data_IF_269278996862
#
_entry.id   IF_269278996862
#
_cell.length_a   1.000
_cell.length_b   1.000
_cell.length_c   1.000
_cell.angle_alpha   90.00
_cell.angle_beta   90.00
_cell.angle_gamma   90.00
#
_symmetry.space_group_name_H-M   'P 1'
#
loop_
_entity.id
_entity.type
_entity.pdbx_description
1 polymer ?
#
# COMPACT_ATOMS: atom_id res chain seq x y z
N UNK A 1 -14.89 12.97 -10.03
CA UNK A 1 -13.89 12.55 -8.55
C UNK A 1 -12.97 13.96 -9.22
N UNK A 2 -12.35 14.50 -8.23
CA UNK A 2 -11.58 15.87 -7.58
C UNK A 2 -10.25 14.87 -8.12
N UNK A 3 -9.30 15.86 -9.02
CA UNK A 3 -7.81 15.79 -8.92
C UNK A 3 -6.62 16.54 -7.90
N UNK A 4 -6.07 15.58 -8.26
CA UNK A 4 -4.81 16.54 -6.88
C UNK A 4 -4.53 17.24 -7.33
N UNK A 5 -4.04 17.36 -8.89
CA UNK A 5 -3.91 18.65 -9.19
C UNK A 5 -4.33 20.11 -9.88
N UNK A 6 -5.84 19.69 -9.47
CA UNK A 6 -6.67 20.54 -9.61
C UNK A 6 -6.60 21.71 -7.80
N UNK A 7 -6.01 20.10 -6.94
CA UNK A 7 -5.42 21.15 -5.76
C UNK A 7 -4.31 22.21 -5.74
N UNK A 8 -3.80 21.23 -5.86
CA UNK A 8 -2.12 21.59 -6.05
C UNK A 8 -1.77 22.85 -7.46
N UNK A 9 -2.66 23.02 -8.29
CA UNK A 9 -2.37 24.32 -9.35
C UNK A 9 -2.81 25.82 -8.51
N UNK A 10 -3.29 25.46 -7.61
CA UNK A 10 -3.56 26.74 -6.48
C UNK A 10 -3.14 27.15 -5.35
N UNK A 11 -1.88 25.96 -5.27
CA UNK A 11 -0.47 26.19 -4.84
C UNK A 11 -0.01 27.23 -4.65
N UNK A 12 1.06 27.50 -3.94
CA UNK A 12 2.32 28.23 -3.84
C UNK A 12 3.29 27.03 -4.60
N UNK A 13 3.90 27.33 -6.07
CA UNK A 13 4.99 26.35 -6.44
C UNK A 13 6.24 25.87 -5.55
N UNK A 14 6.11 27.12 -4.94
CA UNK A 14 8.00 26.45 -3.74
C UNK A 14 7.70 26.33 -2.61
N UNK A 15 6.45 26.05 -2.24
CA UNK A 15 6.20 25.57 -1.10
C UNK A 15 6.25 24.30 -0.80
N UNK A 16 6.64 23.47 0.54
CA UNK A 16 6.52 22.10 0.67
C UNK A 16 4.99 21.51 0.64
N UNK A 17 4.34 20.71 -0.22
CA UNK A 17 3.25 20.31 0.22
C UNK A 17 2.82 19.29 1.23
N UNK A 18 1.59 19.44 1.86
CA UNK A 18 1.34 19.30 3.00
C UNK A 18 0.23 18.11 2.71
N UNK A 19 0.58 17.09 2.11
CA UNK A 19 -0.03 15.85 1.35
C UNK A 19 -1.26 15.24 2.61
N UNK A 20 -1.32 15.43 3.51
CA UNK A 20 -2.28 15.17 4.66
C UNK A 20 -3.51 16.24 4.29
N UNK A 21 -3.04 17.74 4.55
CA UNK A 21 -4.07 19.03 3.82
C UNK A 21 -4.65 18.38 2.43
N UNK A 22 -3.57 17.78 1.65
CA UNK A 22 -4.41 17.85 0.55
C UNK A 22 -5.65 17.03 0.35
N UNK A 23 -5.08 15.84 1.07
CA UNK A 23 -6.19 14.37 1.37
C UNK A 23 -7.27 15.20 2.01
N UNK A 24 -6.90 15.83 2.74
CA UNK A 24 -8.58 16.63 4.10
C UNK A 24 -9.61 17.11 2.71
N UNK A 25 -8.70 17.86 1.68
CA UNK A 25 -9.49 18.84 0.92
C UNK A 25 -10.45 18.08 0.38
N UNK A 26 -9.83 16.43 -0.46
CA UNK A 26 -10.04 16.08 -1.55
C UNK A 26 -11.00 15.42 -0.67
N UNK A 27 -11.39 14.66 0.43
CA UNK A 27 -12.40 14.20 1.91
C UNK A 27 -13.51 15.28 1.98
N UNK A 28 -13.17 16.41 1.76
CA UNK A 28 -14.30 17.35 1.70
C UNK A 28 -14.78 17.94 0.90
N UNK A 29 -14.21 17.50 -0.43
CA UNK A 29 -15.23 17.70 -1.84
C UNK A 29 -15.68 16.32 -1.78
N UNK A 30 -15.24 15.30 -1.71
CA UNK A 30 -16.28 13.59 -1.57
C UNK A 30 -17.26 14.12 -0.63
N UNK A 31 -17.42 14.26 0.69
CA UNK A 31 -18.52 14.94 1.58
C UNK A 31 -19.77 15.57 0.92
N UNK A 32 -18.76 16.79 0.77
CA UNK A 32 -19.52 17.99 0.32
C UNK A 32 -20.83 17.35 -1.24
N UNK A 33 -19.85 16.75 -2.30
CA UNK A 33 -20.95 16.40 -2.92
C UNK A 33 -21.37 14.91 -2.81
N UNK A 34 -21.97 14.40 -1.45
CA UNK A 34 -21.96 12.91 -1.17
C UNK A 34 -21.71 11.60 -2.03
N UNK A 35 -20.10 11.90 -1.93
CA UNK A 35 -19.87 10.93 -3.10
C UNK A 35 -18.80 10.06 -2.08
N UNK A 36 -19.09 8.89 -2.57
CA UNK A 36 -17.74 7.76 -1.79
C UNK A 36 -17.16 6.84 -2.86
N UNK A 37 -15.93 7.34 -3.02
CA UNK A 37 -15.12 6.93 -4.01
C UNK A 37 -14.63 5.48 -3.80
N UNK A 38 -14.31 4.78 -4.85
CA UNK A 38 -13.50 3.25 -4.86
C UNK A 38 -12.06 3.62 -5.38
N UNK A 39 -11.27 2.85 -3.82
CA UNK A 39 -10.11 3.05 -3.64
C UNK A 39 -9.38 1.76 -3.63
N UNK A 40 -8.25 1.59 -4.89
CA UNK A 40 -7.20 0.82 -5.03
C UNK A 40 -5.87 0.71 -3.81
N UNK A 41 -5.90 0.39 -2.73
CA UNK A 41 -4.76 0.80 -1.72
C UNK A 41 -3.49 0.06 -2.17
N UNK A 42 -2.28 0.35 -2.38
CA UNK A 42 -1.19 -0.23 -2.28
C UNK A 42 -0.71 -0.93 -0.65
N UNK A 43 -0.28 -2.21 -0.87
CA UNK A 43 -0.06 -2.44 0.62
C UNK A 43 0.76 -3.62 0.01
N UNK A 44 2.22 -3.94 1.53
CA UNK A 44 3.23 -4.45 1.43
C UNK A 44 3.30 -4.92 2.50
N UNK A 45 2.39 -5.20 3.57
CA UNK A 45 2.18 -5.95 5.01
C UNK A 45 1.42 -5.42 5.84
N UNK A 46 0.75 -6.00 6.28
CA UNK A 46 -0.35 -5.92 7.28
C UNK A 46 -0.57 -4.60 8.42
N UNK A 47 0.65 -3.90 8.85
CA UNK A 47 1.36 -2.79 9.44
C UNK A 47 0.69 -1.49 8.29
N UNK A 48 1.01 -1.66 7.37
CA UNK A 48 0.61 -0.89 6.74
C UNK A 48 -0.88 -0.53 6.58
N UNK A 49 -1.43 -1.26 6.21
CA UNK A 49 -3.36 -1.32 6.13
C UNK A 49 -3.63 -0.44 7.62
N UNK A 50 -2.76 -0.86 8.70
CA UNK A 50 -4.05 -0.58 10.06
C UNK A 50 -4.87 0.92 9.81
N UNK A 51 -3.96 2.22 10.16
CA UNK A 51 -4.36 2.92 10.38
C UNK A 51 -4.97 3.61 8.88
N UNK A 52 -4.39 3.06 8.32
CA UNK A 52 -5.30 3.90 6.77
C UNK A 52 -5.98 3.04 6.15
N UNK A 53 -6.55 1.92 6.74
CA UNK A 53 -8.26 1.06 6.82
C UNK A 53 -8.78 1.85 7.78
N UNK A 54 -8.57 2.27 8.84
CA UNK A 54 -9.61 2.76 9.86
C UNK A 54 -9.58 4.51 9.31
N UNK A 55 -8.58 5.24 8.93
CA UNK A 55 -9.02 6.50 8.30
C UNK A 55 -10.10 6.59 7.29
N UNK A 56 -9.66 6.09 6.07
CA UNK A 56 -10.38 5.87 4.67
C UNK A 56 -11.69 5.34 4.53
N UNK A 57 -11.96 4.18 5.26
CA UNK A 57 -12.94 3.78 5.42
C UNK A 57 -14.35 4.35 5.71
N UNK A 58 -13.87 5.71 6.81
CA UNK A 58 -14.84 6.63 7.10
C UNK A 58 -15.38 7.44 5.51
N UNK A 59 -14.84 7.51 4.86
CA UNK A 59 -14.80 8.48 3.25
C UNK A 59 -15.53 7.89 2.08
N UNK A 60 -14.43 6.62 1.73
CA UNK A 60 -13.80 5.97 0.70
C UNK A 60 -14.27 4.33 0.51
N UNK A 61 -14.67 3.46 0.08
CA UNK A 61 -15.10 2.09 -0.24
C UNK A 61 -13.45 1.64 -1.01
N UNK A 62 -12.81 0.96 0.44
CA UNK A 62 -11.58 0.44 0.09
C UNK A 62 -11.11 -0.78 -0.02
N UNK A 63 -10.24 -1.22 -1.45
CA UNK A 63 -9.82 -2.48 -1.38
C UNK A 63 -8.18 -2.54 -1.33
N UNK A 64 -7.40 -3.16 -0.93
CA UNK A 64 -6.45 -3.82 -1.07
C UNK A 64 -5.84 -4.25 -1.62
N UNK A 65 -4.72 -3.80 -2.47
CA UNK A 65 -4.06 -4.00 -3.40
C UNK A 65 -2.50 -4.81 -2.53
N UNK A 66 -2.67 -6.06 -2.67
CA UNK A 66 -0.92 -6.65 -1.69
C UNK A 66 -0.56 -6.55 -2.57
N UNK A 67 0.61 -5.86 -3.29
CA UNK A 67 1.43 -5.59 -4.15
C UNK A 67 3.12 -5.99 -3.94
N UNK A 68 4.01 -6.67 -3.86
CA UNK A 68 5.62 -6.14 -3.51
C UNK A 68 6.41 -7.76 -3.93
N UNK A 69 6.72 -7.87 -5.34
CA UNK A 69 7.50 -8.78 -5.70
C UNK A 69 9.17 -8.51 -5.19
N UNK A 70 9.53 -7.34 -4.53
CA UNK A 70 11.06 -7.67 -4.20
C UNK A 70 10.65 -8.00 -2.72
N UNK A 71 9.74 -8.29 -1.86
CA UNK A 71 10.08 -9.47 -0.79
C UNK A 71 10.67 -10.63 -0.79
N UNK A 72 12.01 -10.60 0.15
CA UNK A 72 12.76 -11.75 -0.09
C UNK A 72 13.07 -12.44 0.84
N UNK A 73 12.61 -13.66 1.79
CA UNK A 73 12.25 -14.61 0.92
C UNK A 73 11.24 -14.99 0.44
N UNK A 74 10.70 -15.69 -0.93
CA UNK A 74 9.18 -15.81 -1.01
C UNK A 74 8.50 -16.65 -0.01
N UNK A 75 8.64 -16.86 1.03
CA UNK A 75 8.26 -17.42 2.33
C UNK A 75 7.89 -16.17 3.26
N UNK A 76 8.22 -15.31 2.94
CA UNK A 76 8.19 -13.90 3.41
C UNK A 76 6.97 -13.32 3.34
N UNK A 77 7.26 -13.00 1.40
CA UNK A 77 5.67 -12.45 0.70
C UNK A 77 4.60 -12.97 1.37
N UNK A 78 4.71 -14.71 1.31
CA UNK A 78 3.59 -15.25 1.94
C UNK A 78 2.98 -15.16 3.49
N UNK A 79 4.14 -15.34 3.63
CA UNK A 79 3.25 -14.70 5.39
C UNK A 79 2.69 -13.39 5.09
N UNK A 80 3.37 -12.25 5.13
CA UNK A 80 2.77 -11.06 4.62
C UNK A 80 1.79 -10.61 4.19
N UNK A 81 1.80 -11.97 3.16
CA UNK A 81 -0.08 -11.42 2.34
C UNK A 81 -1.26 -12.15 3.34
N UNK A 82 -0.43 -13.27 3.46
CA UNK A 82 -1.50 -14.19 4.42
C UNK A 82 -1.82 -13.48 5.67
N UNK A 83 -1.00 -12.80 6.68
CA UNK A 83 -1.26 -11.88 7.86
C UNK A 83 -2.00 -10.65 7.30
N UNK A 84 -1.99 -10.17 6.08
CA UNK A 84 -2.59 -9.00 5.45
C UNK A 84 -4.18 -9.29 5.46
N UNK A 85 -4.12 -10.01 4.48
CA UNK A 85 -6.00 -11.24 4.36
C UNK A 85 -6.43 -11.20 5.92
N UNK A 86 -5.62 -11.71 6.86
CA UNK A 86 -6.08 -11.86 8.02
C UNK A 86 -6.63 -10.72 9.03
N UNK A 87 -5.73 -9.74 8.90
CA UNK A 87 -5.79 -8.15 9.39
C UNK A 87 -7.27 -7.38 8.48
N UNK A 88 -7.58 -7.98 7.31
CA UNK A 88 -8.91 -7.44 6.80
C UNK A 88 -9.63 -7.72 6.83
N UNK A 89 -9.77 -8.94 7.32
CA UNK A 89 -11.01 -9.94 7.65
C UNK A 89 -11.52 -9.19 8.78
N UNK A 90 -10.69 -9.51 10.00
CA UNK A 90 -10.78 -9.05 11.54
C UNK A 90 -10.93 -7.84 11.84
N UNK A 91 -11.08 -6.59 10.62
CA UNK A 91 -11.19 -5.98 10.75
C UNK A 91 -12.53 -5.58 10.13
N UNK A 92 -12.80 -6.06 9.28
CA UNK A 92 -14.57 -6.21 8.61
C UNK A 92 -15.27 -6.36 9.60
N UNK A 93 -14.91 -7.50 10.07
CA UNK A 93 -15.81 -8.08 11.14
C UNK A 93 -15.74 -7.46 12.91
N UNK A 94 -14.76 -6.61 13.02
CA UNK A 94 -14.97 -5.70 14.17
C UNK A 94 -15.58 -4.88 13.93
N UNK A 95 -15.43 -4.07 12.69
CA UNK A 95 -15.92 -2.39 12.42
C UNK A 95 -17.11 -2.49 11.47
N UNK A 96 -17.62 -3.54 10.99
CA UNK A 96 -18.29 -3.73 10.02
C UNK A 96 -18.53 -3.42 8.63
N UNK A 97 -17.26 -2.92 8.52
CA UNK A 97 -16.40 -2.30 7.17
C UNK A 97 -16.73 -3.88 5.76
N UNK A 98 -16.36 -3.52 4.75
CA UNK A 98 -16.02 -4.19 3.89
C UNK A 98 -15.21 -4.39 3.05
N UNK A 99 -13.98 -4.45 3.34
CA UNK A 99 -13.01 -3.90 2.75
C UNK A 99 -12.75 -4.99 1.91
N UNK A 100 -12.38 -5.29 0.68
CA UNK A 100 -12.05 -6.44 -0.11
C UNK A 100 -10.41 -6.59 -0.22
N UNK A 101 -10.26 -7.63 -1.14
CA UNK A 101 -8.50 -7.50 -0.95
C UNK A 101 -8.11 -8.27 -2.45
N UNK A 102 -7.27 -7.58 -2.85
CA UNK A 102 -6.75 -8.32 -4.04
C UNK A 102 -5.11 -8.77 -3.98
N UNK A 103 -4.75 -9.93 -4.75
CA UNK A 103 -3.14 -9.84 -4.46
C UNK A 103 -2.32 -9.80 -5.71
N UNK A 104 -1.21 -9.32 -5.93
CA UNK A 104 -0.44 -9.28 -7.22
C UNK A 104 0.37 -10.70 -7.29
N UNK A 105 1.08 -11.12 -8.54
CA UNK A 105 1.66 -11.82 -8.78
C UNK A 105 3.10 -11.91 -8.27
N UNK A 106 3.73 -12.58 -7.63
CA UNK A 106 5.15 -12.54 -7.11
C UNK A 106 6.12 -12.75 -8.34
N UNK A 107 6.72 -11.54 -8.85
CA UNK A 107 7.60 -11.51 -9.81
C UNK A 107 8.75 -11.00 -9.43
N UNK A 108 9.52 -11.43 -8.75
CA UNK A 108 10.62 -10.75 -8.26
C UNK A 108 11.92 -10.80 -9.39
N UNK A 109 11.55 -11.44 -10.90
CA UNK A 109 12.97 -11.21 -12.02
C UNK A 109 12.51 -9.06 -12.32
N UNK A 110 11.00 -9.07 -12.21
CA UNK A 110 10.71 -7.76 -13.02
C UNK A 110 11.63 -6.95 -12.29
N UNK A 111 11.31 -6.93 -10.96
CA UNK A 111 11.92 -5.89 -10.28
C UNK A 111 13.45 -5.99 -9.87
N UNK A 112 13.97 -6.81 -10.20
CA UNK A 112 15.25 -7.37 -10.53
C UNK A 112 15.86 -6.35 -11.80
N UNK A 113 15.47 -6.55 -12.62
CA UNK A 113 15.98 -6.11 -14.05
C UNK A 113 15.82 -4.68 -13.94
N UNK A 114 14.60 -4.03 -13.16
CA UNK A 114 14.57 -2.22 -13.31
C UNK A 114 15.29 -1.60 -12.10
N UNK A 115 15.85 -2.57 -11.07
CA UNK A 115 17.23 -2.35 -10.12
C UNK A 115 18.60 -2.49 -10.61
N UNK A 116 18.54 -2.78 -11.72
CA UNK A 116 20.20 -3.15 -12.24
C UNK A 116 20.86 -1.90 -12.54
N UNK A 117 21.93 -1.88 -11.39
CA UNK A 117 22.96 -0.72 -11.75
C UNK A 117 22.68 0.35 -10.33
N UNK A 118 21.63 0.20 -10.00
CA UNK A 118 21.34 0.39 -8.47
C UNK A 118 21.50 -0.66 -6.96
N UNK A 119 21.96 -1.53 -7.61
CA UNK A 119 22.32 -2.50 -6.09
C UNK A 119 23.11 -1.83 -5.41
N UNK A 120 24.41 -1.20 -4.79
CA UNK A 120 24.90 -0.38 -4.50
C UNK A 120 24.02 0.84 -3.70
N UNK A 121 22.84 1.24 -4.25
CA UNK A 121 22.01 2.84 -3.80
C UNK A 121 21.85 2.33 -2.34
N UNK A 122 21.71 3.26 -1.26
CA UNK A 122 21.53 2.87 0.01
C UNK A 122 19.80 2.89 0.31
N UNK A 123 19.35 2.03 1.18
CA UNK A 123 18.09 2.53 1.84
C UNK A 123 17.70 3.92 1.70
N UNK A 124 16.47 4.30 1.00
CA UNK A 124 16.00 5.07 1.05
C UNK A 124 16.82 6.09 -0.23
N UNK A 125 17.45 5.98 -1.02
CA UNK A 125 18.10 6.23 -2.50
C UNK A 125 17.74 6.11 -3.14
N UNK A 126 18.73 5.85 -4.44
CA UNK A 126 17.38 5.79 -5.56
C UNK A 126 16.81 4.53 -6.22
N UNK A 127 17.25 3.13 -6.00
CA UNK A 127 16.85 2.56 -5.61
C UNK A 127 15.67 2.22 -5.50
N UNK A 128 15.35 2.82 -3.85
CA UNK A 128 14.17 3.25 -3.68
C UNK A 128 12.63 3.98 -4.56
N UNK A 129 13.16 4.75 -5.06
CA UNK A 129 12.10 5.54 -5.95
C UNK A 129 11.61 4.79 -7.33
N UNK A 130 12.40 4.00 -7.97
CA UNK A 130 12.52 3.11 -8.63
C UNK A 130 11.82 2.06 -8.35
N UNK A 131 11.71 1.68 -7.05
CA UNK A 131 10.87 0.68 -6.21
C UNK A 131 9.62 1.08 -5.75
N UNK A 132 9.48 2.52 -5.44
CA UNK A 132 7.98 3.26 -5.57
C UNK A 132 7.29 2.84 -6.86
N UNK A 133 7.82 3.73 -7.37
CA UNK A 133 7.45 3.30 -9.42
C UNK A 133 6.98 2.51 -9.93
N UNK A 134 7.88 1.66 -9.47
CA UNK A 134 7.37 0.39 -10.07
C UNK A 134 5.42 -0.22 -9.54
N UNK A 135 5.88 0.16 -8.56
CA UNK A 135 4.54 -0.16 -7.59
C UNK A 135 3.58 0.37 -7.25
N UNK A 136 3.41 1.91 -7.88
CA UNK A 136 2.62 2.18 -7.99
C UNK A 136 2.14 2.35 -9.67
N UNK A 137 3.49 2.54 -10.36
CA UNK A 137 2.56 1.71 -11.38
C UNK A 137 2.02 1.02 -11.89
N UNK A 138 2.36 -0.05 -11.14
CA UNK A 138 1.40 -1.62 -11.29
C UNK A 138 0.18 -1.33 -10.37
N UNK A 139 -0.16 -0.58 -9.32
CA UNK A 139 -1.20 -0.21 -8.62
C UNK A 139 -2.40 0.31 -9.41
N UNK A 140 -1.64 1.47 -10.47
CA UNK A 140 -2.51 2.61 -11.14
C UNK A 140 -3.28 1.75 -12.41
N UNK A 141 -2.05 0.81 -13.04
CA UNK A 141 -2.94 -0.33 -14.33
C UNK A 141 -3.65 -1.14 -13.91
N UNK A 142 -3.86 -1.64 -12.39
CA UNK A 142 -4.99 -2.41 -11.96
C UNK A 142 -5.91 -1.54 -11.75
N UNK A 143 -5.65 -0.09 -10.93
CA UNK A 143 -6.82 0.31 -10.83
C UNK A 143 -7.70 0.82 -11.97
N UNK A 144 -7.01 1.32 -13.00
CA UNK A 144 -7.50 1.79 -14.04
C UNK A 144 -8.20 0.29 -14.88
N UNK A 145 -8.01 -0.66 -15.42
CA UNK A 145 -8.40 -2.18 -15.18
C UNK A 145 -10.01 -2.22 -15.02
N UNK A 146 -9.58 -2.23 -13.46
CA UNK A 146 -10.91 -2.66 -12.63
C UNK A 146 -11.72 -1.39 -12.46
N UNK A 147 -11.41 -0.30 -13.00
CA UNK A 147 -12.80 1.07 -12.64
C UNK A 147 -12.48 1.20 -11.44
N UNK A 148 -11.39 1.69 -10.64
CA UNK A 148 -11.26 2.05 -9.41
C UNK A 148 -11.14 4.10 -9.65
N UNK A 149 -12.13 4.68 -8.89
CA UNK A 149 -11.54 6.41 -8.72
C UNK A 149 -10.09 6.99 -8.61
N UNK A 150 -9.85 5.96 -7.53
CA UNK A 150 -8.15 6.37 -7.21
C UNK A 150 -7.18 5.09 -6.75
N UNK A 151 -6.36 5.33 -7.02
CA UNK A 151 -5.29 4.69 -7.03
C UNK A 151 -4.46 4.83 -5.69
N UNK A 152 -3.59 4.57 -4.66
CA UNK A 152 -2.55 4.97 -3.48
C UNK A 152 -2.27 4.05 -3.12
N UNK A 153 -1.26 4.36 -2.10
CA UNK A 153 -0.12 3.83 -1.42
C UNK A 153 0.30 4.07 0.36
N UNK A 154 -0.13 2.94 0.94
CA UNK A 154 -0.16 2.68 2.44
C UNK A 154 1.21 3.27 3.14
N UNK A 155 2.30 3.37 2.29
CA UNK A 155 3.94 3.22 2.46
C UNK A 155 4.24 4.23 3.21
N UNK A 156 3.07 5.83 3.05
CA UNK A 156 3.05 6.78 3.89
C UNK A 156 2.92 7.18 4.92
N UNK A 157 2.52 6.29 5.67
CA UNK A 157 2.70 5.37 6.92
C UNK A 157 4.06 4.68 7.80
N UNK A 158 4.82 4.52 6.89
CA UNK A 158 6.26 4.03 7.69
C UNK A 158 6.62 5.73 7.81
N UNK A 159 7.79 5.76 9.17
CA UNK A 159 8.30 6.29 9.55
C UNK A 159 9.74 6.57 8.63
N UNK A 160 9.83 5.65 8.08
CA UNK A 160 11.02 4.80 7.34
C UNK A 160 11.16 5.30 6.03
N UNK A 161 9.91 5.65 5.47
CA UNK A 161 9.83 6.42 3.93
C UNK A 161 9.21 7.67 4.09
N UNK A 162 9.74 8.32 2.65
CA UNK A 162 9.83 9.54 2.23
C UNK A 162 8.28 9.68 1.89
N UNK A 163 7.90 10.18 2.35
CA UNK A 163 5.71 10.52 1.73
C UNK A 163 6.12 11.75 0.38
N UNK A 164 7.19 12.42 0.85
CA UNK A 164 7.00 13.60 -0.57
C UNK A 164 7.27 13.03 -1.47
N UNK A 165 8.79 12.04 -1.71
CA UNK A 165 8.94 11.40 -2.74
C UNK A 165 7.80 10.22 -3.21
N UNK A 166 7.20 9.53 -1.97
CA UNK A 166 6.18 8.79 -2.67
C UNK A 166 5.18 9.32 -3.35
N UNK A 167 4.67 10.69 -2.93
CA UNK A 167 3.54 11.38 -3.48
C UNK A 167 3.82 11.89 -5.08
N UNK A 168 4.86 12.68 -5.14
CA UNK A 168 5.79 12.97 -6.49
C UNK A 168 5.61 11.76 -7.22
N UNK A 169 6.26 10.92 -6.99
CA UNK A 169 5.87 9.63 -7.79
C UNK A 169 4.35 8.96 -8.52
N UNK A 170 3.56 9.36 -7.63
CA UNK A 170 2.30 8.72 -7.65
C UNK A 170 1.31 9.86 -8.36
N UNK A 171 1.73 11.20 -8.74
CA UNK A 171 1.06 12.50 -9.34
C UNK A 171 1.92 11.97 -10.56
N UNK A 172 3.38 11.72 -10.54
CA UNK A 172 3.80 11.47 -12.06
C UNK A 172 3.55 10.07 -12.59
N UNK A 173 3.19 9.22 -12.10
CA UNK A 173 2.79 7.85 -12.36
C UNK A 173 1.48 8.15 -12.97
N UNK A 174 0.26 9.39 -12.43
CA UNK A 174 -1.36 9.23 -12.81
C UNK A 174 -0.79 9.82 -13.97
N UNK A 175 -0.70 11.02 -14.40
CA UNK A 175 -0.30 11.24 -15.90
C UNK A 175 -0.12 10.12 -16.91
N UNK A 176 -0.28 9.17 -16.92
CA UNK A 176 0.04 8.28 -18.20
C UNK A 176 -1.68 7.26 -17.97
N UNK A 177 -2.43 7.59 -16.87
CA UNK A 177 -3.64 6.45 -16.69
C UNK A 177 -4.62 7.17 -15.96
N UNK A 178 -5.78 6.83 -16.80
CA UNK A 178 -7.28 7.59 -16.50
C UNK A 178 -7.36 7.36 -14.70
N UNK A 179 -7.13 6.66 -14.42
CA UNK A 179 -7.34 6.80 -12.78
C UNK A 179 -6.49 7.57 -11.63
N UNK A 180 -6.99 8.07 -11.11
CA UNK A 180 -6.46 9.40 -10.13
C UNK A 180 -5.52 8.85 -8.71
N UNK A 181 -4.86 9.50 -8.72
CA UNK A 181 -3.90 9.59 -7.37
C UNK A 181 -4.19 9.90 -6.27
N UNK A 182 -4.60 9.20 -4.95
CA UNK A 182 -4.73 9.51 -3.81
C UNK A 182 -3.36 10.14 -3.12
N UNK A 183 -3.32 11.11 -3.02
CA UNK A 183 -2.16 12.01 -2.15
C UNK A 183 -2.15 12.07 -0.51
N UNK A 184 -1.20 11.09 -0.01
CA UNK A 184 -1.34 10.99 1.74
C UNK A 184 -0.53 11.07 2.23
N UNK A 185 -0.34 11.61 3.95
CA UNK A 185 0.85 11.17 4.90
C UNK A 185 0.29 10.54 5.60
N UNK A 186 0.05 9.39 6.35
CA UNK A 186 -0.98 8.58 7.25
C UNK A 186 -0.25 8.51 8.49
N UNK A 187 1.32 8.72 8.31
CA UNK A 187 2.02 9.26 9.63
C UNK A 187 1.77 10.44 10.30
N UNK A 188 1.02 11.52 9.83
CA UNK A 188 0.14 12.84 10.89
C UNK A 188 -0.68 12.41 11.21
N UNK A 189 -0.84 13.17 12.10
CA UNK A 189 -2.07 13.61 13.25
C UNK A 189 -2.39 12.05 14.04
N UNK A 190 -0.68 11.52 14.42
CA UNK A 190 -0.37 10.48 15.05
C UNK A 190 -1.27 8.91 14.28
N UNK A 191 -1.11 9.00 13.42
CA UNK A 191 -1.98 8.04 12.42
C UNK A 191 -0.41 6.56 12.45
N UNK A 192 1.35 7.12 12.78
CA UNK A 192 2.05 5.86 12.63
C UNK A 192 2.11 5.43 13.91
N UNK A 193 1.78 6.10 15.23
CA UNK A 193 1.19 5.42 16.46
C UNK A 193 0.14 4.71 16.57
N UNK A 194 -0.91 5.34 16.00
CA UNK A 194 -2.14 4.13 15.99
C UNK A 194 -2.06 3.47 15.33
N UNK A 195 -1.17 2.94 14.06
CA UNK A 195 -0.43 1.96 13.63
C UNK A 195 -0.02 0.87 14.19
N UNK A 196 0.88 1.53 15.13
CA UNK A 196 1.48 0.76 16.08
C UNK A 196 0.02 -0.20 17.49
N UNK A 197 -0.29 0.74 17.76
CA UNK A 197 -1.72 0.27 18.88
C UNK A 197 -1.99 -1.04 18.13
N UNK A 198 -2.59 -0.27 16.50
CA UNK A 198 -3.98 -1.63 16.33
C UNK A 198 -2.84 -2.35 15.69
N UNK A 199 -1.62 -2.28 15.83
CA UNK A 199 -0.57 -3.97 15.59
C UNK A 199 -0.56 -4.83 16.68
N UNK A 200 -0.47 -4.11 18.02
CA UNK A 200 -0.94 -4.71 19.37
C UNK A 200 -2.71 -5.75 19.43
N UNK A 201 -3.38 -4.77 19.09
CA UNK A 201 -5.02 -4.71 19.12
C UNK A 201 -5.50 -6.36 18.59
N UNK A 202 -4.74 -5.88 17.18
CA UNK A 202 -5.27 -7.00 16.12
C UNK A 202 -3.94 -8.33 16.14
N UNK A 203 -3.11 -8.34 16.83
CA UNK A 203 -1.54 -9.70 16.98
C UNK A 203 -0.94 -9.47 15.55
N UNK A 204 -0.52 -8.61 14.98
CA UNK A 204 -0.16 -8.24 13.76
C UNK A 204 1.63 -8.48 13.62
N UNK A 205 1.86 -9.36 12.79
CA UNK A 205 3.30 -9.49 12.42
C UNK A 205 3.77 -8.41 12.17
N UNK A 206 4.60 -7.90 12.65
CA UNK A 206 5.88 -6.44 12.59
C UNK A 206 7.01 -6.83 11.67
N UNK A 207 7.44 -6.60 10.93
CA UNK A 207 8.60 -6.81 9.57
C UNK A 207 9.68 -5.99 10.32
N UNK A 208 10.84 -6.97 10.80
CA UNK A 208 11.91 -5.90 10.72
C UNK A 208 12.85 -5.69 9.59
N UNK A 209 12.20 -5.66 8.67
CA UNK A 209 13.17 -4.67 7.38
C UNK A 209 12.11 -4.94 6.10
N UNK A 210 12.67 -3.97 5.30
CA UNK A 210 11.67 -3.31 4.00
C UNK A 210 11.18 -4.61 2.70
N UNK A 211 12.08 -5.44 3.29
CA UNK A 211 11.43 -6.77 2.40
C UNK A 211 12.53 -7.52 1.45
N UNK A 212 13.68 -6.33 1.06
CA UNK A 212 14.25 -6.17 -0.18
C UNK A 212 15.41 -6.93 0.09
N UNK A 213 16.52 -8.11 -0.41
CA UNK A 213 17.37 -8.15 -0.26
C UNK A 213 18.46 -6.91 -0.03
N UNK A 214 18.59 -5.67 -0.75
CA UNK A 214 19.76 -4.98 -0.61
C UNK A 214 19.69 -4.35 0.83
N UNK A 215 18.64 -3.87 1.33
CA UNK A 215 17.83 -3.86 2.67
C UNK A 215 18.59 -4.46 3.83
N UNK A 216 17.89 -6.43 3.49
CA UNK A 216 18.26 -7.21 4.01
C UNK A 216 20.33 -7.50 4.35
N UNK A 217 20.46 -7.09 3.13
CA UNK A 217 22.19 -7.56 3.57
C UNK A 217 22.55 -6.23 4.10
N UNK A 218 22.13 -4.78 4.49
CA UNK A 218 22.21 -3.65 4.44
C UNK A 218 22.54 -3.87 5.87
N UNK A 219 21.57 -4.65 6.74
CA UNK A 219 20.96 -4.54 7.88
C UNK A 219 21.23 -5.91 8.72
N UNK A 220 21.97 -6.64 7.88
CA UNK A 220 22.67 -8.09 8.36
C UNK A 220 21.43 -8.82 8.45
N UNK A 221 20.18 -8.80 8.07
CA UNK A 221 19.14 -10.41 8.00
C UNK A 221 19.58 -11.06 8.41
N UNK A 222 19.70 -12.07 8.65
CA UNK A 222 19.61 -13.74 8.50
C UNK A 222 18.13 -13.86 7.61
N UNK A 223 18.22 -14.12 6.20
CA UNK A 223 17.38 -14.40 5.06
C UNK A 223 16.95 -15.84 5.45
N UNK A 224 17.76 -17.08 5.74
CA UNK A 224 17.19 -18.37 6.36
C UNK A 224 16.83 -18.57 7.19
N UNK A 225 16.99 -18.07 8.47
CA UNK A 225 16.14 -17.85 9.41
C UNK A 225 14.52 -17.10 8.99
N UNK A 226 15.00 -16.01 8.30
CA UNK A 226 13.51 -15.63 8.19
C UNK A 226 12.53 -16.54 7.31
N UNK A 227 13.41 -17.07 6.21
CA UNK A 227 12.77 -18.46 5.50
C UNK A 227 12.48 -19.43 6.28
N UNK A 228 12.88 -20.01 7.25
CA UNK A 228 12.71 -20.67 8.15
C UNK A 228 11.29 -20.56 9.17
N UNK A 229 11.36 -19.37 9.46
CA UNK A 229 10.14 -18.58 10.38
C UNK A 229 8.77 -18.95 9.76
N UNK A 230 8.94 -18.12 8.39
CA UNK A 230 8.13 -18.07 7.17
C UNK A 230 7.29 -18.98 6.92
N UNK A 231 8.08 -20.07 6.98
CA UNK A 231 7.69 -21.27 6.42
C UNK A 231 7.38 -22.15 7.64
N UNK A 232 7.44 -22.28 8.63
CA UNK A 232 7.31 -22.70 9.85
C UNK A 232 5.48 -22.26 10.29
N UNK A 233 5.44 -20.38 10.17
CA UNK A 233 3.94 -19.90 10.28
C UNK A 233 3.23 -20.43 9.43
N UNK A 234 3.47 -21.07 7.94
CA UNK A 234 2.39 -21.19 7.46
C UNK A 234 2.12 -22.78 6.54
N UNK A 235 3.05 -23.38 7.69
CA UNK A 235 2.61 -25.12 7.54
C UNK A 235 0.77 -25.13 7.64
N UNK A 236 0.21 -24.52 8.01
CA UNK A 236 -1.35 -25.09 8.38
C UNK A 236 -2.07 -24.33 7.64
N UNK A 237 -1.69 -23.03 6.77
CA UNK A 237 -2.50 -22.03 6.36
C UNK A 237 -2.39 -22.16 4.87
N UNK A 238 -3.42 -22.03 4.49
CA UNK A 238 -4.13 -21.77 3.25
C UNK A 238 -4.27 -20.90 2.02
N UNK A 239 -3.59 -19.96 1.79
CA UNK A 239 -4.08 -18.65 1.45
C UNK A 239 -5.06 -18.72 0.50
N UNK A 240 -5.38 -19.23 -0.43
CA UNK A 240 -6.89 -19.37 -1.49
C UNK A 240 -7.52 -19.68 -0.75
N UNK A 241 -8.01 -20.43 0.44
CA UNK A 241 -8.71 -20.94 0.78
C UNK A 241 -9.42 -19.87 1.94
N UNK A 242 -8.28 -19.93 3.29
CA UNK A 242 -8.36 -18.71 4.04
C UNK A 242 -8.24 -17.86 3.75
N UNK A 243 -9.78 -17.28 4.10
CA UNK A 243 -10.37 -15.48 4.06
C UNK A 243 -11.13 -15.24 2.71
N UNK A 244 -11.06 -16.34 2.02
CA UNK A 244 -11.70 -16.54 0.80
C UNK A 244 -13.25 -15.43 0.35
N UNK A 245 -14.38 -14.72 1.62
CA UNK A 245 -15.00 -14.14 1.58
C UNK A 245 -14.31 -12.55 1.55
N UNK A 246 -13.14 -12.41 1.90
CA UNK A 246 -12.99 -10.80 1.18
C UNK A 246 -12.54 -10.55 -0.42
N UNK A 247 -12.14 -11.58 -1.15
CA UNK A 247 -11.46 -11.60 -1.79
C UNK A 247 -12.32 -10.23 -2.96
N UNK A 248 -11.60 -9.67 -3.15
CA UNK A 248 -12.01 -8.98 -4.60
C UNK A 248 -12.90 -9.41 -5.66
N UNK A 249 -14.15 -9.10 -5.85
CA UNK A 249 -15.23 -9.37 -7.16
C UNK A 249 -15.31 -8.61 -7.52
N UNK A 250 -15.15 -8.59 -9.43
CA UNK A 250 -15.12 -7.43 -10.48
C UNK A 250 -17.40 -7.69 -10.06
N UNK A 251 -17.94 -6.88 -9.69
CA UNK A 251 -19.52 -6.61 -9.95
C UNK A 251 -19.06 -5.98 -11.29
N UNK A 252 -19.61 -6.86 -12.20
CA UNK A 252 -19.79 -6.45 -13.89
C UNK A 252 -20.13 -4.76 -13.98
N UNK A 253 -19.16 -4.29 -15.03
CA UNK A 253 -19.40 -3.16 -15.50
C UNK A 253 -20.48 -3.25 -16.35
N UNK A 254 -22.19 -2.88 -15.80
CA UNK A 254 -22.78 -2.68 -17.29
C UNK A 254 -22.13 -2.52 -18.41
N UNK A 255 -21.83 -3.05 -19.31
CA UNK A 255 -21.76 -2.70 -20.86
C UNK A 255 -23.11 -2.57 -21.60
#
# INVERSE_FOLDING_TARGET
>A
MIDVEEILSKMNPNQKINYDRVMQKMVQVWEKNEERPTILMHVCCAPCSTYTLEYLTKYADVTIYFANSNIHPKAEYHKRAYVTKKFVSDFNERTGNKVQYLEAPYEPNEYRQLVRGLEEEPEGGDRCKVCFDYRLDKTAQVAMDLGFDYFGSALTISPHKNSQTINSIGIDVQKIYTTHYLPSDFKKNQGYKRSVEMCEEYDIYRQCYCGCVYAAQAQNIDLVQVKKDATAFMVDKDIEKDYSHIKFTVTKLDI
#
